data_IF_766696843516
#
_entry.id   IF_766696843516
#
_cell.length_a   1.000
_cell.length_b   1.000
_cell.length_c   1.000
_cell.angle_alpha   90.00
_cell.angle_beta   90.00
_cell.angle_gamma   90.00
#
_symmetry.space_group_name_H-M   'P 1'
#
loop_
_entity.id
_entity.type
_entity.pdbx_description
1 polymer ?
#
# COMPACT_ATOMS: atom_id res chain seq x y z
N UNK A 1 -2.65 24.25 -21.81
CA UNK A 1 -4.73 24.12 -21.18
C UNK A 1 -4.70 23.95 -19.78
N UNK A 2 -5.64 24.58 -18.98
CA UNK A 2 -5.12 24.32 -17.42
C UNK A 2 -6.79 23.38 -17.06
N UNK A 3 -6.49 22.25 -16.66
CA UNK A 3 -7.75 21.06 -16.43
C UNK A 3 -8.26 21.03 -14.99
N UNK A 4 -9.04 21.12 -14.12
CA UNK A 4 -9.74 20.88 -13.00
C UNK A 4 -9.94 19.28 -12.94
N UNK A 5 -9.72 18.53 -12.25
CA UNK A 5 -10.30 17.20 -11.68
C UNK A 5 -10.13 17.13 -10.27
N UNK A 6 -11.76 16.42 -9.92
CA UNK A 6 -12.24 16.21 -8.52
C UNK A 6 -12.73 17.40 -8.14
N UNK A 7 -13.45 17.48 -6.65
CA UNK A 7 -13.14 16.73 -5.79
C UNK A 7 -14.07 15.48 -6.12
N UNK A 8 -15.05 15.46 -7.21
CA UNK A 8 -16.24 14.47 -7.16
C UNK A 8 -15.75 13.46 -8.63
N UNK A 9 -14.58 13.14 -9.30
CA UNK A 9 -14.42 12.56 -10.43
C UNK A 9 -14.38 10.60 -10.16
N UNK A 10 -14.70 10.31 -10.58
CA UNK A 10 -14.67 8.70 -10.57
C UNK A 10 -13.63 7.77 -10.55
N UNK A 11 -12.40 8.81 -11.33
CA UNK A 11 -11.00 8.15 -11.29
C UNK A 11 -10.00 8.55 -9.86
N UNK A 12 -11.02 9.16 -9.00
CA UNK A 12 -10.01 8.98 -7.59
C UNK A 12 -10.89 8.46 -6.75
N UNK A 13 -9.77 7.28 -5.77
CA UNK A 13 -10.35 6.92 -4.84
C UNK A 13 -10.36 7.53 -3.80
N UNK A 14 -10.93 8.41 -3.42
CA UNK A 14 -11.15 9.41 -2.35
C UNK A 14 -11.59 10.94 -2.53
N UNK A 15 -10.87 12.13 -1.95
CA UNK A 15 -11.51 13.42 -2.09
C UNK A 15 -10.23 13.97 -1.87
N UNK A 16 -9.87 14.28 -3.23
CA UNK A 16 -8.54 15.37 -3.79
C UNK A 16 -8.91 15.83 -4.81
N UNK A 17 -8.57 17.22 -5.12
CA UNK A 17 -8.24 18.05 -6.46
C UNK A 17 -6.69 18.17 -6.99
N UNK A 18 -6.90 17.68 -8.17
CA UNK A 18 -5.68 18.02 -9.40
C UNK A 18 -5.79 18.93 -9.90
N UNK A 19 -5.32 20.33 -10.26
CA UNK A 19 -5.07 21.02 -10.86
C UNK A 19 -3.93 20.89 -12.20
N UNK A 20 -4.38 20.51 -13.27
CA UNK A 20 -3.69 19.97 -13.94
C UNK A 20 -3.06 20.87 -15.58
N UNK A 21 -1.65 21.30 -15.52
CA UNK A 21 -1.69 21.97 -16.92
C UNK A 21 -0.62 21.72 -17.88
N UNK A 22 -1.70 21.21 -19.03
CA UNK A 22 -1.46 20.40 -20.59
C UNK A 22 -0.69 21.36 -21.29
N UNK A 23 -0.05 20.46 -22.26
CA UNK A 23 0.69 21.07 -23.32
C UNK A 23 0.24 20.02 -24.42
N UNK A 24 -0.48 20.02 -25.55
CA UNK A 24 -1.28 18.97 -26.07
C UNK A 24 -2.49 17.72 -24.90
N UNK A 25 -1.21 16.76 -25.47
CA UNK A 25 -1.45 15.46 -24.71
C UNK A 25 -0.67 15.37 -23.06
N UNK A 26 0.39 16.38 -23.27
CA UNK A 26 1.65 16.40 -22.34
C UNK A 26 1.34 17.33 -20.84
N UNK A 27 1.41 16.26 -19.55
CA UNK A 27 1.35 17.12 -19.00
C UNK A 27 2.42 18.20 -18.28
N UNK A 28 2.66 19.34 -18.20
CA UNK A 28 3.92 20.22 -17.85
C UNK A 28 3.84 20.40 -16.72
N UNK A 29 2.81 20.34 -15.52
CA UNK A 29 2.73 20.72 -14.30
C UNK A 29 1.40 20.23 -13.67
N UNK A 30 1.19 19.69 -12.40
CA UNK A 30 0.19 18.98 -11.68
C UNK A 30 0.13 19.94 -10.09
N UNK A 31 -0.37 20.32 -9.38
CA UNK A 31 -1.13 21.03 -8.51
C UNK A 31 -2.05 19.88 -7.54
N UNK A 32 -1.38 19.34 -6.56
CA UNK A 32 -2.57 18.50 -5.67
C UNK A 32 -2.73 19.52 -4.70
N UNK A 33 -4.40 19.80 -4.98
CA UNK A 33 -5.11 20.41 -3.23
C UNK A 33 -5.68 18.89 -2.76
N UNK A 34 -4.79 18.62 -1.23
CA UNK A 34 -4.91 18.46 -0.58
C UNK A 34 -6.34 18.49 1.01
N UNK A 35 -6.44 17.94 1.45
CA UNK A 35 -7.67 18.28 2.93
C UNK A 35 -8.84 18.88 2.86
N UNK A 36 -9.38 17.87 1.96
CA UNK A 36 -10.70 18.16 1.84
C UNK A 36 -11.33 17.05 2.92
N UNK A 37 -10.83 16.06 3.48
CA UNK A 37 -10.56 15.20 4.30
C UNK A 37 -9.98 14.97 5.44
N UNK A 38 -9.43 16.29 5.83
CA UNK A 38 -8.63 16.84 7.18
C UNK A 38 -9.41 16.63 8.46
N UNK A 39 -9.59 15.92 9.39
CA UNK A 39 -10.33 15.79 10.64
C UNK A 39 -9.68 16.13 11.74
N UNK A 40 -8.19 16.65 12.03
CA UNK A 40 -7.31 16.88 12.58
C UNK A 40 -7.55 15.99 14.05
N UNK A 41 -7.37 14.68 13.27
CA UNK A 41 -7.06 13.62 14.32
C UNK A 41 -6.41 13.22 15.21
N UNK A 42 -4.77 14.31 15.24
CA UNK A 42 -3.87 14.75 16.30
C UNK A 42 -4.06 15.42 17.09
N UNK A 43 -4.89 15.63 16.96
CA UNK A 43 -5.96 16.91 17.94
C UNK A 43 -6.77 16.44 18.73
N UNK A 44 -7.74 15.50 18.66
CA UNK A 44 -8.19 14.45 18.90
C UNK A 44 -7.67 13.17 19.66
N UNK A 45 -6.63 13.35 19.54
CA UNK A 45 -5.72 12.62 20.12
C UNK A 45 -5.33 13.00 21.00
N UNK A 46 -4.62 14.18 21.52
CA UNK A 46 -4.64 14.89 22.66
C UNK A 46 -5.68 14.62 24.15
N UNK A 47 -7.08 14.68 23.68
CA UNK A 47 -8.27 15.15 24.25
C UNK A 47 -9.04 13.40 24.51
N UNK A 48 -8.44 12.04 24.29
CA UNK A 48 -8.34 11.24 24.56
C UNK A 48 -7.99 10.08 24.86
N UNK A 49 -8.59 8.85 26.07
CA UNK A 49 -7.55 7.91 26.05
C UNK A 49 -7.10 7.12 25.41
N UNK A 50 -5.74 6.32 25.66
CA UNK A 50 -5.31 5.67 24.30
C UNK A 50 -6.78 4.44 23.85
N UNK A 51 -7.40 4.10 24.75
CA UNK A 51 -8.13 2.67 24.02
C UNK A 51 -9.38 4.02 23.32
N UNK A 52 -10.35 4.98 23.92
CA UNK A 52 -11.00 5.39 23.13
C UNK A 52 -10.48 6.00 21.67
N UNK A 53 -9.47 6.21 21.47
CA UNK A 53 -8.43 7.00 20.59
C UNK A 53 -8.28 5.63 19.38
N UNK A 54 -8.00 4.09 20.00
CA UNK A 54 -8.09 3.23 18.87
C UNK A 54 -8.87 2.67 17.85
N UNK A 55 -10.34 3.47 18.29
CA UNK A 55 -11.30 3.07 17.25
C UNK A 55 -11.27 4.18 16.45
N UNK A 56 -10.06 5.42 16.33
CA UNK A 56 -10.22 6.61 15.29
C UNK A 56 -8.93 6.06 14.63
N UNK A 57 -8.21 5.56 15.04
CA UNK A 57 -6.73 5.15 14.17
C UNK A 57 -7.23 3.70 13.10
N UNK A 58 -7.88 2.79 13.89
CA UNK A 58 -8.54 2.23 12.64
C UNK A 58 -8.96 2.76 11.54
N UNK A 59 -9.95 3.92 11.48
CA UNK A 59 -10.68 4.69 10.86
C UNK A 59 -9.53 5.31 9.77
N UNK A 60 -8.55 5.88 10.11
CA UNK A 60 -7.42 6.34 9.85
C UNK A 60 -6.26 5.26 8.92
N UNK A 61 -6.46 4.33 8.94
CA UNK A 61 -6.02 2.95 8.33
C UNK A 61 -6.95 2.23 7.60
N UNK A 62 -7.95 2.72 6.73
CA UNK A 62 -8.83 2.58 6.01
C UNK A 62 -8.49 2.10 4.63
N UNK A 63 -7.75 3.48 4.03
CA UNK A 63 -6.92 2.85 3.45
C UNK A 63 -6.02 1.79 2.97
N UNK A 64 -5.17 1.18 4.41
CA UNK A 64 -4.74 -0.45 3.76
C UNK A 64 -5.43 -1.20 3.37
N UNK A 65 -6.88 -0.77 4.10
CA UNK A 65 -7.87 -1.92 3.47
C UNK A 65 -8.28 -1.91 1.83
N UNK A 66 -8.36 -0.22 1.82
CA UNK A 66 -9.08 0.10 0.29
C UNK A 66 -8.33 -0.48 -1.20
N UNK A 67 -6.63 -0.07 -0.49
CA UNK A 67 -5.67 -0.76 -1.86
C UNK A 67 -5.97 -2.06 -1.99
N UNK A 68 -5.92 -2.83 -0.62
CA UNK A 68 -6.39 -4.10 -0.78
C UNK A 68 -7.68 -4.65 -1.56
N UNK A 69 -8.63 -3.80 -1.37
CA UNK A 69 -10.38 -3.59 -2.35
C UNK A 69 -9.84 -3.95 -4.14
N UNK A 70 -9.11 -3.17 -4.75
CA UNK A 70 -8.72 -3.30 -6.32
C UNK A 70 -7.93 -5.05 -6.15
N UNK A 71 -7.05 -5.25 -5.81
CA UNK A 71 -6.64 -6.18 -5.29
C UNK A 71 -7.84 -7.76 -5.50
N UNK A 72 -8.80 -7.40 -4.28
CA UNK A 72 -9.63 -8.62 -4.15
C UNK A 72 -10.39 -8.04 -5.61
N UNK A 73 -10.79 -7.30 -6.55
CA UNK A 73 -11.55 -6.91 -7.46
C UNK A 73 -11.39 -7.81 -8.46
N UNK A 74 -9.97 -7.62 -8.86
CA UNK A 74 -8.97 -8.34 -9.76
C UNK A 74 -9.22 -10.01 -9.58
N UNK A 75 -9.19 -10.29 -8.31
CA UNK A 75 -9.48 -11.50 -7.79
C UNK A 75 -10.80 -12.31 -8.00
N UNK A 76 -11.39 -11.12 -8.07
CA UNK A 76 -13.13 -11.74 -8.10
C UNK A 76 -13.40 -12.04 -9.89
N UNK A 77 -12.73 -11.53 -10.25
CA UNK A 77 -12.79 -10.87 -11.80
C UNK A 77 -12.09 -12.13 -12.65
N UNK A 78 -10.37 -12.78 -11.85
CA UNK A 78 -10.04 -13.84 -12.38
C UNK A 78 -10.44 -14.98 -12.20
N UNK A 79 -11.40 -15.04 -11.16
CA UNK A 79 -12.22 -16.83 -11.10
C UNK A 79 -13.50 -16.92 -11.95
N UNK A 80 -13.85 -15.78 -12.74
CA UNK A 80 -15.01 -16.19 -13.34
C UNK A 80 -14.88 -16.87 -14.81
N UNK A 81 -13.74 -15.91 -15.60
CA UNK A 81 -13.74 -16.54 -16.97
C UNK A 81 -11.43 -16.12 -17.20
N UNK A 82 -11.79 -17.49 -17.22
CA UNK A 82 -10.03 -17.28 -17.12
C UNK A 82 -9.10 -17.30 -18.98
N UNK A 83 -9.98 -17.29 -19.63
CA UNK A 83 -9.69 -16.66 -21.08
C UNK A 83 -9.22 -15.16 -21.29
N UNK A 84 -10.61 -14.35 -21.00
CA UNK A 84 -10.37 -13.02 -20.35
C UNK A 84 -9.00 -12.34 -19.45
N UNK A 85 -8.73 -13.10 -18.72
CA UNK A 85 -7.74 -12.59 -17.37
C UNK A 85 -6.21 -12.63 -18.40
N UNK A 86 -6.21 -13.31 -19.42
CA UNK A 86 -5.08 -13.36 -20.27
C UNK A 86 -4.97 -11.33 -20.96
N UNK A 87 -6.01 -11.28 -21.92
CA UNK A 87 -5.77 -10.23 -22.44
C UNK A 87 -5.91 -9.26 -21.61
N UNK A 88 -6.95 -9.05 -20.56
CA UNK A 88 -7.36 -8.18 -19.46
C UNK A 88 -5.47 -7.80 -19.27
N UNK A 89 -4.92 -8.61 -18.71
CA UNK A 89 -3.66 -9.02 -18.22
C UNK A 89 -2.54 -8.26 -18.88
N UNK A 90 -2.30 -8.46 -20.09
CA UNK A 90 -2.02 -8.01 -21.23
C UNK A 90 -2.08 -6.33 -21.60
N UNK A 91 -3.56 -6.54 -21.93
CA UNK A 91 -3.81 -4.90 -22.14
C UNK A 91 -3.77 -4.13 -20.71
N UNK A 92 -3.57 -3.93 -19.26
CA UNK A 92 -3.18 -3.35 -18.33
C UNK A 92 -1.68 -3.25 -18.30
N UNK A 93 -0.72 -4.14 -18.76
CA UNK A 93 0.76 -4.36 -18.83
C UNK A 93 1.19 -3.16 -19.92
N UNK A 94 0.55 -3.01 -20.91
CA UNK A 94 0.48 -2.24 -21.69
C UNK A 94 0.70 -0.62 -21.66
N UNK A 95 -0.47 -0.60 -20.42
CA UNK A 95 -0.59 0.97 -19.93
C UNK A 95 0.19 1.08 -18.81
N UNK A 96 0.33 0.04 -17.86
CA UNK A 96 1.26 0.71 -16.84
C UNK A 96 3.48 0.31 -17.03
N UNK A 97 3.38 -0.61 -18.39
CA UNK A 97 5.24 -0.63 -18.40
C UNK A 97 5.53 0.69 -18.85
N UNK A 98 7.01 0.96 -18.50
CA UNK A 98 7.14 2.45 -18.29
C UNK A 98 6.78 3.88 -17.60
N UNK A 99 5.64 3.42 -17.16
CA UNK A 99 5.27 4.56 -16.64
C UNK A 99 5.19 5.14 -14.94
N UNK A 100 5.77 6.02 -14.82
CA UNK A 100 5.79 6.69 -13.09
C UNK A 100 7.46 5.60 -12.85
N UNK A 101 8.62 6.06 -13.62
CA UNK A 101 9.78 5.96 -13.11
C UNK A 101 10.58 6.47 -12.30
N UNK A 102 10.95 5.61 -11.29
CA UNK A 102 11.41 6.21 -10.02
C UNK A 102 12.58 6.02 -9.86
N UNK A 103 13.50 6.53 -9.64
CA UNK A 103 15.15 6.49 -9.12
C UNK A 103 15.50 5.79 -7.68
N UNK A 104 16.04 4.87 -7.49
CA UNK A 104 16.01 5.39 -6.02
C UNK A 104 16.80 5.89 -4.84
N UNK A 105 17.65 6.63 -5.77
CA UNK A 105 18.01 8.11 -4.93
C UNK A 105 16.89 8.57 -4.43
N UNK A 106 15.82 9.26 -5.57
CA UNK A 106 15.03 9.83 -5.65
C UNK A 106 13.91 9.68 -4.47
N UNK A 107 13.48 8.53 -4.97
CA UNK A 107 12.27 7.00 -3.96
C UNK A 107 13.20 7.48 -2.31
N UNK A 108 14.43 7.61 -2.13
CA UNK A 108 15.03 7.75 -0.52
C UNK A 108 14.92 9.20 -0.15
N UNK A 109 15.41 10.24 -1.15
CA UNK A 109 15.09 11.63 -0.67
C UNK A 109 13.70 12.16 -0.38
N UNK A 110 12.82 11.54 -1.60
CA UNK A 110 11.42 11.65 -1.30
C UNK A 110 10.87 10.88 0.37
N UNK A 111 11.29 10.03 0.83
CA UNK A 111 10.73 9.38 1.35
C UNK A 111 9.78 8.71 1.43
N UNK A 112 9.77 8.08 0.04
CA UNK A 112 8.90 7.07 -0.71
C UNK A 112 8.70 5.91 0.61
N UNK A 113 7.25 5.26 0.25
CA UNK A 113 6.71 4.24 1.41
C UNK A 113 7.54 2.84 0.72
N UNK A 114 7.88 1.72 1.43
CA UNK A 114 8.37 0.90 1.00
C UNK A 114 8.22 -0.13 -0.34
N UNK A 115 7.10 0.12 -0.80
CA UNK A 115 6.52 -0.85 -1.60
C UNK A 115 7.66 -0.06 -3.02
N UNK A 116 7.20 1.25 -2.98
CA UNK A 116 8.12 2.18 -4.19
C UNK A 116 9.47 1.83 -4.15
N UNK A 117 9.76 1.98 -2.73
CA UNK A 117 11.66 1.92 -2.55
C UNK A 117 11.56 0.30 -3.41
N UNK A 118 11.18 -0.51 -2.82
CA UNK A 118 11.40 -2.18 -3.83
C UNK A 118 10.84 -1.88 -5.11
N UNK A 119 9.97 -1.19 -5.65
CA UNK A 119 10.03 -1.30 -7.09
C UNK A 119 10.75 -0.66 -7.67
N UNK A 120 11.64 0.60 -7.21
CA UNK A 120 12.92 0.93 -7.13
C UNK A 120 14.36 0.38 -7.36
N UNK A 121 13.88 -0.86 -7.25
CA UNK A 121 15.43 -1.27 -6.86
C UNK A 121 16.37 -1.10 -5.07
N UNK A 122 15.46 -0.70 -4.34
CA UNK A 122 15.90 -0.98 -3.07
C UNK A 122 15.30 -1.82 -2.72
N UNK A 123 16.49 -2.57 -1.73
CA UNK A 123 16.40 -3.78 -1.14
C UNK A 123 15.84 -3.31 0.75
N UNK A 124 15.00 -3.04 0.68
CA UNK A 124 14.59 -2.35 2.19
C UNK A 124 12.85 -3.20 2.93
N UNK A 125 12.82 -3.45 3.72
CA UNK A 125 11.81 -4.01 4.28
C UNK A 125 11.86 -3.83 6.14
N UNK A 126 11.03 -3.15 6.55
CA UNK A 126 10.89 -2.93 8.11
C UNK A 126 11.01 -3.95 8.76
N UNK A 127 10.55 -4.91 8.55
CA UNK A 127 10.39 -6.55 9.13
C UNK A 127 11.58 -7.22 9.30
N UNK A 128 12.34 -6.76 7.95
CA UNK A 128 13.72 -7.69 8.06
C UNK A 128 14.68 -6.73 8.92
N UNK A 129 14.48 -5.12 9.20
CA UNK A 129 16.00 -4.60 9.71
C UNK A 129 15.33 -4.20 11.11
N UNK A 130 14.06 -3.62 11.29
CA UNK A 130 14.01 -3.40 12.78
C UNK A 130 13.26 -4.58 13.84
N UNK A 131 13.63 -5.78 13.12
CA UNK A 131 13.19 -7.01 13.95
C UNK A 131 11.74 -7.22 14.93
N UNK A 132 11.04 -6.33 14.91
CA UNK A 132 9.70 -6.55 15.56
C UNK A 132 8.76 -7.52 15.49
N UNK A 133 7.80 -7.87 16.53
CA UNK A 133 7.16 -8.91 16.93
C UNK A 133 7.78 -10.48 15.96
N UNK A 134 7.77 -11.23 15.47
CA UNK A 134 8.24 -12.50 15.21
C UNK A 134 8.82 -12.76 13.85
N UNK A 135 8.59 -11.74 13.15
CA UNK A 135 9.10 -11.86 11.37
C UNK A 135 10.44 -12.34 11.37
N UNK A 136 11.44 -12.59 12.59
CA UNK A 136 12.69 -13.03 12.05
C UNK A 136 12.57 -14.72 12.26
N UNK A 137 11.71 -15.30 12.74
CA UNK A 137 11.19 -16.71 12.85
C UNK A 137 10.69 -17.36 11.60
N UNK A 138 10.32 -16.34 10.60
CA UNK A 138 10.15 -16.79 8.98
C UNK A 138 11.26 -16.53 8.19
N UNK A 139 10.85 -18.19 7.64
CA UNK A 139 11.78 -17.87 6.59
C UNK A 139 11.27 -17.04 5.38
N UNK A 140 11.57 -16.14 4.44
CA UNK A 140 11.27 -15.38 3.81
C UNK A 140 12.51 -14.36 2.69
N UNK A 141 11.80 -13.93 1.95
CA UNK A 141 12.76 -13.12 1.12
C UNK A 141 12.01 -11.64 0.87
N UNK A 142 12.54 -10.41 1.05
CA UNK A 142 12.50 -9.28 0.34
C UNK A 142 11.90 -9.47 -1.17
N UNK A 143 10.90 -9.01 -1.57
CA UNK A 143 10.37 -9.37 -2.99
C UNK A 143 10.74 -7.44 -3.65
N UNK A 144 11.15 -7.63 -4.91
CA UNK A 144 11.73 -6.59 -5.08
C UNK A 144 11.95 -6.59 -6.47
N UNK A 145 11.76 -5.39 -7.57
CA UNK A 145 11.86 -5.28 -8.60
C UNK A 145 13.03 -4.19 -9.51
N UNK A 146 13.43 -4.39 -10.50
CA UNK A 146 14.13 -3.65 -11.14
C UNK A 146 14.34 -2.53 -12.09
N UNK A 147 12.88 -2.77 -12.54
CA UNK A 147 12.28 -1.88 -13.83
C UNK A 147 11.73 -0.42 -13.68
N UNK A 148 11.25 -0.63 -11.72
CA UNK A 148 11.23 1.20 -11.59
C UNK A 148 9.94 1.83 -11.84
N UNK A 149 9.29 1.03 -12.71
CA UNK A 149 7.85 1.40 -12.96
C UNK A 149 6.98 1.36 -12.20
N UNK A 150 5.52 1.30 -12.71
CA UNK A 150 4.46 1.05 -12.46
C UNK A 150 4.00 -0.13 -12.05
N UNK A 151 4.48 -0.96 -13.10
CA UNK A 151 4.38 -2.21 -13.23
C UNK A 151 4.87 -3.06 -12.12
N UNK A 152 6.41 -2.83 -11.78
CA UNK A 152 7.52 -3.07 -10.97
C UNK A 152 6.71 -3.29 -9.58
N UNK A 153 5.96 -2.30 -9.17
CA UNK A 153 5.11 -1.82 -8.19
C UNK A 153 4.49 -3.09 -7.91
N UNK A 154 3.49 -3.17 -9.46
CA UNK A 154 2.43 -4.15 -9.61
C UNK A 154 3.01 -5.59 -8.88
N UNK A 155 4.47 -6.35 -9.69
CA UNK A 155 4.02 -7.39 -9.62
C UNK A 155 5.72 -7.32 -8.42
N UNK A 156 5.87 -6.82 -7.85
CA UNK A 156 6.46 -6.80 -6.48
C UNK A 156 5.10 -6.96 -5.36
N UNK A 157 3.72 -6.60 -5.64
CA UNK A 157 2.53 -6.74 -4.70
C UNK A 157 2.60 -7.83 -4.78
N UNK A 158 2.10 -8.74 -6.04
CA UNK A 158 1.56 -9.85 -6.36
C UNK A 158 2.89 -10.88 -5.18
N UNK A 159 4.37 -10.79 -5.96
CA UNK A 159 5.06 -11.53 -4.95
C UNK A 159 5.31 -11.34 -3.64
N UNK A 160 4.79 -10.05 -3.02
CA UNK A 160 4.44 -10.20 -1.47
C UNK A 160 3.25 -11.08 -0.91
N UNK A 161 1.86 -10.64 -1.92
CA UNK A 161 1.20 -11.48 -1.30
C UNK A 161 1.57 -13.42 -1.61
N UNK A 162 1.88 -13.85 -2.26
CA UNK A 162 2.32 -14.95 -2.76
C UNK A 162 3.76 -15.46 -1.18
N UNK A 163 3.87 -14.40 -1.35
CA UNK A 163 5.19 -14.94 -0.05
C UNK A 163 4.56 -14.60 1.35
N UNK A 164 3.55 -13.77 1.85
CA UNK A 164 2.39 -13.94 2.85
C UNK A 164 2.06 -14.85 2.99
N UNK A 165 1.30 -15.21 2.18
CA UNK A 165 0.47 -16.86 1.86
C UNK A 165 1.23 -18.19 3.06
N UNK A 166 2.88 -18.08 2.27
CA UNK A 166 4.18 -18.95 2.39
C UNK A 166 4.32 -18.79 4.28
N UNK A 167 4.49 -17.67 4.55
CA UNK A 167 4.59 -17.26 5.80
C UNK A 167 3.10 -17.14 6.69
N UNK A 168 1.99 -17.20 6.33
CA UNK A 168 1.25 -17.62 7.09
C UNK A 168 0.98 -19.65 7.33
N UNK A 169 1.05 -19.65 6.53
CA UNK A 169 1.35 -21.45 6.10
C UNK A 169 2.52 -22.15 7.34
N UNK A 170 3.55 -20.98 7.41
CA UNK A 170 5.13 -21.66 8.28
C UNK A 170 4.39 -21.03 10.13
N UNK A 171 3.38 -20.12 9.98
CA UNK A 171 3.15 -19.82 10.68
C UNK A 171 2.41 -20.52 11.83
N UNK A 172 1.22 -21.35 11.03
CA UNK A 172 -0.01 -22.15 11.68
C UNK A 172 0.59 -23.38 12.10
N UNK A 173 1.40 -24.27 11.18
CA UNK A 173 2.94 -25.27 11.59
C UNK A 173 3.26 -24.62 13.46
N UNK A 174 3.41 -23.57 13.45
CA UNK A 174 4.49 -23.14 14.77
C UNK A 174 3.60 -22.41 15.94
N UNK A 175 2.12 -22.16 15.86
CA UNK A 175 1.39 -21.64 16.79
C UNK A 175 1.71 -22.30 18.05
N UNK A 176 1.90 -21.43 19.35
CA UNK A 176 2.59 -21.67 20.63
C UNK A 176 0.64 -21.84 21.36
N UNK A 177 0.65 -23.24 22.38
CA UNK A 177 -0.58 -23.40 23.12
C UNK A 177 -0.55 -22.37 23.75
N UNK A 178 0.20 -21.52 24.02
CA UNK A 178 0.05 -20.77 25.33
C UNK A 178 -0.86 -19.62 25.11
N UNK A 179 -1.36 -18.69 26.17
CA UNK A 179 -2.50 -17.82 26.21
C UNK A 179 -2.18 -17.07 25.40
N UNK A 180 -2.87 -16.18 24.61
CA UNK A 180 -2.97 -15.07 23.53
C UNK A 180 -2.55 -13.64 24.03
N UNK A 181 -3.33 -13.72 25.55
CA UNK A 181 -3.10 -12.08 26.87
C UNK A 181 -1.84 -12.29 26.98
N UNK A 182 -0.80 -11.19 27.15
CA UNK A 182 -0.28 -11.42 28.79
C UNK A 182 -1.07 -10.58 29.57
N UNK A 183 -1.22 -11.33 30.74
CA UNK A 183 -1.72 -11.40 31.78
C UNK A 183 -1.04 -10.75 33.01
N UNK A 184 0.06 -10.19 33.11
CA UNK A 184 1.05 -9.42 33.37
C UNK A 184 1.13 -7.80 33.75
N UNK A 185 -0.24 -7.57 32.27
CA UNK A 185 -0.49 -5.81 32.36
C UNK A 185 -1.69 -5.58 33.22
N UNK A 186 -2.13 -6.54 33.75
CA UNK A 186 -3.37 -6.74 34.69
C UNK A 186 -3.47 -5.66 35.92
N UNK A 187 -1.71 -5.70 36.52
CA UNK A 187 -1.33 -4.89 37.77
C UNK A 187 -1.21 -3.81 37.44
N UNK A 188 -2.37 -2.79 37.28
CA UNK A 188 -2.53 -1.76 37.91
C UNK A 188 -3.34 -1.45 39.21
N UNK A 189 -2.97 -1.37 40.11
CA UNK A 189 -3.69 -0.93 41.32
C UNK A 189 -4.33 0.33 41.26
#
# INVERSE_FOLDING_TARGET
MIINMGPHHLSMHGVFRLIVTLDGEDIVDCELILSYLHREIKKIAKNRTIISYLSYSNYVGVESYSFSSIIVWIFFYIFKERELVNDLFEAVTERIEGIGIIGGEEAINWGLPDPILRASGIKLDLQNFDHYECYDKFDWEIQWQKERDSLACYLARINEMTKSIKMIQQALERIPKSPYENLEIQCFD
#
